data_IF_055025879032
#
_entry.id   IF_055025879032
#
_cell.length_a   1.000
_cell.length_b   1.000
_cell.length_c   1.000
_cell.angle_alpha   90.00
_cell.angle_beta   90.00
_cell.angle_gamma   90.00
#
_symmetry.space_group_name_H-M   'P 1'
#
loop_
_entity.id
_entity.type
_entity.pdbx_description
1 polymer ?
#
# COMPACT_ATOMS: atom_id res chain seq x y z
N UNK A 1 -15.08 -22.08 11.09
CA UNK A 1 -14.61 -21.40 12.67
C UNK A 1 -13.01 -21.51 12.89
N UNK A 2 -12.18 -20.30 11.75
CA UNK A 2 -10.64 -20.47 12.01
C UNK A 2 -10.32 -19.69 13.54
N UNK A 3 -9.08 -20.24 14.05
CA UNK A 3 -8.62 -19.73 15.29
C UNK A 3 -8.15 -18.06 15.35
N UNK A 4 -8.26 -17.40 16.49
CA UNK A 4 -7.48 -16.21 16.11
C UNK A 4 -6.08 -15.62 15.84
N UNK A 5 -5.11 -17.24 16.46
CA UNK A 5 -3.90 -16.92 15.24
C UNK A 5 -3.79 -17.31 14.09
N UNK A 6 -4.77 -18.42 13.55
CA UNK A 6 -4.66 -17.61 11.83
C UNK A 6 -5.51 -16.65 11.37
N UNK A 7 -6.12 -15.77 12.13
CA UNK A 7 -6.89 -14.85 11.32
C UNK A 7 -5.76 -13.64 11.42
N UNK A 8 -4.87 -13.57 12.52
CA UNK A 8 -3.54 -13.00 12.73
C UNK A 8 -2.38 -13.11 11.89
N UNK A 9 -2.55 -14.41 11.56
CA UNK A 9 -1.14 -14.69 10.36
C UNK A 9 -1.59 -14.28 9.21
N UNK A 10 -2.97 -14.68 8.76
CA UNK A 10 -3.46 -13.94 7.55
C UNK A 10 -3.48 -12.91 7.27
N UNK A 11 -4.13 -11.94 8.40
CA UNK A 11 -3.55 -10.23 8.12
C UNK A 11 -2.44 -9.59 8.23
N UNK A 12 -1.08 -10.77 9.07
CA UNK A 12 0.19 -10.02 8.87
C UNK A 12 0.72 -10.62 7.14
N UNK A 13 0.14 -11.57 6.85
CA UNK A 13 0.64 -11.92 5.61
C UNK A 13 -0.23 -11.05 4.29
N UNK A 14 -1.40 -10.59 4.44
CA UNK A 14 -1.61 -9.77 3.56
C UNK A 14 -1.50 -8.37 3.80
N UNK A 15 -1.15 -7.96 4.70
CA UNK A 15 -0.48 -6.60 4.74
C UNK A 15 0.82 -6.64 4.81
N UNK A 16 1.82 -7.26 4.48
CA UNK A 16 3.28 -7.37 3.66
C UNK A 16 2.96 -7.44 1.43
N UNK A 17 1.95 -8.24 1.56
CA UNK A 17 1.18 -8.33 0.05
C UNK A 17 -0.11 -8.24 -0.14
N UNK A 18 -0.52 -6.84 -0.17
CA UNK A 18 -2.37 -6.37 0.15
C UNK A 18 -2.51 -6.46 -1.20
N UNK A 19 -2.34 -7.60 -2.26
CA UNK A 19 -2.83 -7.54 -3.77
C UNK A 19 -4.17 -8.50 -3.95
N UNK A 20 -5.25 -8.54 -3.39
CA UNK A 20 -6.33 -9.36 -2.88
C UNK A 20 -7.45 -8.44 -2.03
N UNK A 21 -8.63 -9.02 -2.14
CA UNK A 21 -9.49 -8.34 -0.92
C UNK A 21 -9.01 -9.37 0.11
N UNK A 22 -8.60 -9.26 1.23
CA UNK A 22 -8.68 -10.42 2.32
C UNK A 22 -10.08 -11.06 3.01
N UNK A 23 -11.13 -10.42 2.68
CA UNK A 23 -12.23 -10.82 3.26
C UNK A 23 -12.70 -11.96 2.80
N UNK A 24 -12.08 -11.74 1.29
CA UNK A 24 -12.61 -13.61 0.02
C UNK A 24 -11.69 -14.42 0.00
N UNK A 25 -10.96 -14.51 1.24
CA UNK A 25 -10.05 -15.63 2.17
C UNK A 25 -10.55 -16.76 1.80
N UNK A 26 -10.64 -17.74 1.06
CA UNK A 26 -11.36 -19.07 1.55
C UNK A 26 -11.25 -19.66 2.74
N UNK A 27 -12.15 -20.32 3.61
CA UNK A 27 -11.91 -20.72 4.72
C UNK A 27 -12.16 -19.65 5.76
N UNK A 28 -12.19 -18.53 5.93
CA UNK A 28 -12.22 -17.66 6.46
C UNK A 28 -14.14 -16.82 6.58
N UNK A 29 -14.68 -17.46 6.03
CA UNK A 29 -15.91 -16.52 5.90
C UNK A 29 -16.82 -16.22 7.17
N UNK A 30 -17.00 -17.24 7.56
CA UNK A 30 -17.25 -16.85 9.23
C UNK A 30 -16.80 -15.09 9.85
N UNK A 31 -15.17 -14.46 9.54
CA UNK A 31 -14.89 -13.59 10.27
C UNK A 31 -14.44 -12.51 8.96
N UNK A 32 -15.47 -12.50 7.67
CA UNK A 32 -15.42 -11.23 6.20
C UNK A 32 -15.95 -10.05 6.94
N UNK A 33 -16.70 -9.73 7.69
CA UNK A 33 -16.92 -8.49 8.29
C UNK A 33 -15.18 -7.70 9.16
N UNK A 34 -14.46 -8.65 9.99
CA UNK A 34 -13.51 -8.41 10.79
C UNK A 34 -12.54 -7.84 9.97
N UNK A 35 -12.44 -8.88 8.81
CA UNK A 35 -11.48 -8.94 7.62
C UNK A 35 -11.06 -7.12 6.81
N UNK A 36 -13.32 -7.11 6.52
CA UNK A 36 -13.05 -5.98 5.89
C UNK A 36 -12.77 -4.69 6.73
N UNK A 37 -13.10 -4.75 7.67
CA UNK A 37 -12.84 -3.81 8.45
C UNK A 37 -11.31 -3.17 8.70
N UNK A 38 -10.96 -4.62 8.68
CA UNK A 38 -8.95 -4.42 8.61
C UNK A 38 -8.54 -3.83 7.93
N UNK A 39 -9.00 -4.53 6.14
CA UNK A 39 -8.67 -4.05 5.09
C UNK A 39 -8.91 -2.31 4.95
N UNK A 40 -9.77 -1.33 5.10
CA UNK A 40 -10.25 -0.30 5.42
C UNK A 40 -9.48 0.28 6.48
N UNK A 41 -9.40 -0.07 7.54
CA UNK A 41 -8.42 0.29 8.41
C UNK A 41 -6.83 0.55 7.65
N UNK A 42 -6.37 -0.40 7.22
CA UNK A 42 -4.95 -0.03 6.54
C UNK A 42 -5.05 0.89 5.09
N UNK A 43 -5.96 0.50 4.70
CA UNK A 43 -5.87 1.16 3.20
C UNK A 43 -6.17 3.34 3.74
N UNK A 44 -7.62 3.68 4.65
CA UNK A 44 -7.02 4.59 5.20
C UNK A 44 -5.68 5.38 6.12
N UNK A 45 -5.16 4.46 6.28
CA UNK A 45 -3.78 4.69 7.07
C UNK A 45 -2.94 4.89 6.27
N UNK A 46 -2.62 4.52 5.51
CA UNK A 46 -1.76 4.26 3.97
C UNK A 46 -2.24 5.66 2.91
N UNK A 47 -3.81 5.93 3.15
CA UNK A 47 -4.00 7.57 2.17
C UNK A 47 -3.80 8.64 3.06
N UNK A 48 -4.27 8.48 4.23
CA UNK A 48 -3.59 9.68 4.97
C UNK A 48 -1.66 9.79 5.07
N UNK A 49 -1.13 8.51 5.61
CA UNK A 49 0.13 8.71 5.45
C UNK A 49 0.86 9.54 3.56
N UNK A 50 0.22 9.10 2.69
CA UNK A 50 0.08 9.10 1.05
C UNK A 50 0.00 10.48 1.52
N UNK A 51 -1.28 11.21 1.79
CA UNK A 51 -1.48 12.58 1.39
C UNK A 51 -0.67 13.44 2.57
N UNK A 52 -0.44 13.37 3.64
CA UNK A 52 0.59 13.59 4.40
C UNK A 52 2.39 13.77 3.90
N UNK A 53 2.84 13.02 3.42
CA UNK A 53 4.24 12.78 2.40
C UNK A 53 3.96 13.62 0.84
N UNK A 54 2.39 13.89 0.97
CA UNK A 54 2.86 15.08 -0.48
C UNK A 54 2.54 16.37 -0.17
N UNK A 55 2.16 16.65 0.96
CA UNK A 55 1.84 17.97 1.50
C UNK A 55 3.27 18.42 2.22
N UNK A 56 4.38 17.45 2.81
CA UNK A 56 5.63 17.79 3.11
C UNK A 56 6.06 17.93 2.44
N UNK A 57 6.48 16.81 0.72
CA UNK A 57 6.78 17.57 -0.03
C UNK A 57 6.21 18.79 -1.05
N UNK A 58 5.48 19.04 -0.75
CA UNK A 58 4.73 20.14 -1.34
C UNK A 58 5.12 21.86 -0.89
N UNK A 59 5.20 21.53 0.45
CA UNK A 59 5.97 22.24 1.16
C UNK A 59 7.53 22.53 1.06
N UNK A 60 8.16 21.80 0.87
CA UNK A 60 9.37 21.53 0.48
C UNK A 60 9.51 22.08 -0.87
N UNK A 61 8.77 21.97 -1.72
CA UNK A 61 9.05 22.38 -2.70
C UNK A 61 8.28 23.65 -2.88
N UNK A 62 7.84 24.41 -2.19
CA UNK A 62 6.97 25.47 -2.24
C UNK A 62 5.89 25.57 -3.48
N UNK A 63 5.55 24.05 -3.61
CA UNK A 63 4.41 24.15 -5.07
C UNK A 63 3.09 23.48 -4.12
N UNK A 64 1.94 23.22 -5.70
CA UNK A 64 0.78 22.71 -4.65
C UNK A 64 1.06 21.14 -4.60
N UNK A 65 0.02 20.79 -3.79
CA UNK A 65 0.20 19.32 -3.30
C UNK A 65 -0.59 17.82 -4.51
N UNK A 66 -1.20 19.07 -5.52
CA UNK A 66 -1.42 18.35 -7.14
C UNK A 66 0.10 17.98 -7.75
N UNK A 67 1.03 19.45 -7.80
CA UNK A 67 2.54 19.17 -8.23
C UNK A 67 2.88 18.04 -7.68
N UNK A 68 3.49 18.28 -6.17
CA UNK A 68 3.70 17.46 -5.48
C UNK A 68 3.26 16.09 -6.08
N UNK A 69 2.19 15.64 -6.18
CA UNK A 69 1.54 14.23 -6.57
C UNK A 69 2.20 14.13 -7.98
N UNK A 70 2.27 14.82 -8.84
CA UNK A 70 2.36 14.41 -10.01
C UNK A 70 4.23 14.21 -10.00
N UNK A 71 4.96 15.25 -9.23
CA UNK A 71 6.29 14.52 -9.02
C UNK A 71 6.49 13.46 -8.68
N UNK A 72 5.61 12.89 -7.19
CA UNK A 72 5.56 11.44 -6.88
C UNK A 72 5.89 10.89 -7.80
N UNK A 73 5.00 11.05 -8.68
CA UNK A 73 4.78 10.15 -9.71
C UNK A 73 5.55 9.94 -11.16
N UNK A 74 6.16 10.90 -11.64
CA UNK A 74 7.42 10.93 -12.05
C UNK A 74 8.66 10.36 -11.35
N UNK A 75 9.09 10.79 -10.06
CA UNK A 75 10.06 10.19 -9.53
C UNK A 75 9.92 8.41 -9.53
N UNK A 76 8.82 8.11 -9.09
CA UNK A 76 8.38 6.58 -8.88
C UNK A 76 8.56 5.87 -10.62
N UNK A 77 8.47 6.19 -11.28
CA UNK A 77 8.49 6.33 -13.03
C UNK A 77 10.18 6.01 -13.04
N UNK A 78 10.77 7.15 -12.36
CA UNK A 78 12.35 7.37 -13.27
C UNK A 78 12.64 5.98 -12.29
N UNK A 79 12.91 5.87 -10.69
CA UNK A 79 13.24 4.79 -10.35
C UNK A 79 13.02 3.32 -10.87
N UNK A 80 11.66 3.67 -11.27
CA UNK A 80 11.07 2.02 -12.33
C UNK A 80 11.79 1.81 -13.52
N UNK A 81 12.11 2.81 -13.96
CA UNK A 81 12.51 2.64 -15.23
C UNK A 81 14.61 2.42 -14.90
N UNK A 82 15.45 2.98 -14.26
CA UNK A 82 16.35 2.81 -13.30
C UNK A 82 16.38 1.48 -13.05
N UNK A 83 15.61 0.95 -12.44
CA UNK A 83 16.01 -0.30 -11.87
C UNK A 83 16.00 -1.42 -13.20
N UNK A 84 15.11 -1.53 -14.15
CA UNK A 84 15.03 -1.80 -15.24
C UNK A 84 16.26 -1.84 -16.09
N UNK A 85 16.44 -0.74 -16.57
CA UNK A 85 18.04 -0.55 -17.34
C UNK A 85 19.21 -1.52 -16.15
N UNK A 86 18.97 -1.15 -15.32
CA UNK A 86 19.87 -1.96 -14.08
C UNK A 86 19.91 -3.34 -14.26
N UNK A 87 18.61 -4.15 -14.36
CA UNK A 87 18.81 -5.39 -14.43
C UNK A 87 19.39 -5.96 -15.49
N UNK A 88 19.15 -5.14 -17.04
CA UNK A 88 19.47 -5.34 -18.52
C UNK A 88 20.76 -5.22 -18.41
N UNK A 89 21.53 -4.28 -18.24
CA UNK A 89 23.12 -4.23 -18.21
C UNK A 89 24.00 -4.43 -17.33
N UNK A 90 23.30 -4.75 -15.63
CA UNK A 90 24.13 -5.22 -14.59
C UNK A 90 23.88 -6.53 -13.89
N UNK A 91 22.40 -6.90 -14.71
CA UNK A 91 21.94 -8.45 -13.80
C UNK A 91 22.52 -9.74 -14.44
#
# INVERSE_FOLDING_TARGET
>A
MKTLNEIEELKKNWFNDPCYDIEMTEGFEDHKEELLNYRLQCENKWREGFQNRLKLKAEKLNCSVELAGYINTLEWQLQDMQKKIDIMYFG
#
